data_IF_551645065389
#
_entry.id   IF_551645065389
#
_cell.length_a   1.000
_cell.length_b   1.000
_cell.length_c   1.000
_cell.angle_alpha   90.00
_cell.angle_beta   90.00
_cell.angle_gamma   90.00
#
_symmetry.space_group_name_H-M   'P 1'
#
loop_
_entity.id
_entity.type
_entity.pdbx_description
1 polymer ?
#
# COMPACT_ATOMS: atom_id res chain seq x y z
N UNK A 1 -20.26 -17.79 -25.71
CA UNK A 1 -19.42 -17.09 -24.30
C UNK A 1 -18.43 -16.65 -24.84
N UNK A 2 -18.19 -15.10 -24.75
CA UNK A 2 -17.00 -14.48 -25.59
C UNK A 2 -16.15 -14.73 -24.17
N UNK A 3 -15.24 -15.64 -24.35
CA UNK A 3 -13.53 -15.27 -22.98
C UNK A 3 -13.28 -14.17 -22.89
N UNK A 4 -13.62 -13.73 -21.69
CA UNK A 4 -13.06 -12.33 -21.12
C UNK A 4 -12.08 -12.43 -20.85
N UNK A 5 -10.99 -13.38 -20.47
CA UNK A 5 -9.66 -13.60 -20.70
C UNK A 5 -8.55 -13.38 -22.06
N UNK A 6 -9.27 -13.88 -22.89
CA UNK A 6 -8.59 -13.80 -24.13
C UNK A 6 -8.81 -12.68 -24.91
N UNK A 7 -9.48 -11.38 -24.24
CA UNK A 7 -9.51 -10.09 -25.04
C UNK A 7 -8.82 -9.41 -24.12
N UNK A 8 -8.55 -9.74 -22.64
CA UNK A 8 -7.33 -8.91 -22.32
C UNK A 8 -5.77 -8.98 -22.38
N UNK A 9 -5.89 -10.45 -22.89
CA UNK A 9 -4.74 -10.70 -23.38
C UNK A 9 -4.12 -10.24 -24.71
N UNK A 10 -4.95 -10.47 -25.37
CA UNK A 10 -4.60 -9.93 -26.58
C UNK A 10 -4.63 -8.20 -26.61
N UNK A 11 -5.05 -7.68 -25.91
CA UNK A 11 -5.21 -6.09 -25.89
C UNK A 11 -3.95 -5.60 -25.27
N UNK A 12 -3.43 -6.72 -24.13
CA UNK A 12 -1.64 -6.59 -23.45
C UNK A 12 -0.59 -6.49 -24.73
N UNK A 13 -0.83 -7.70 -25.84
CA UNK A 13 -0.46 -7.88 -26.56
C UNK A 13 0.42 -6.56 -27.73
N UNK A 14 -1.29 -6.60 -27.89
CA UNK A 14 -1.15 -5.28 -28.85
C UNK A 14 -1.04 -4.11 -28.56
N UNK A 15 -0.97 -3.30 -27.04
CA UNK A 15 -0.33 -2.68 -26.68
C UNK A 15 1.29 -2.93 -26.39
N UNK A 16 1.98 -3.97 -26.06
CA UNK A 16 3.10 -3.99 -26.15
C UNK A 16 4.00 -3.85 -27.47
N UNK A 17 3.03 -4.49 -28.65
CA UNK A 17 3.69 -4.45 -30.10
C UNK A 17 3.58 -2.43 -30.52
N UNK A 18 2.62 -2.05 -30.05
CA UNK A 18 2.48 -0.37 -30.28
C UNK A 18 3.72 0.17 -29.57
N UNK A 19 3.99 -0.15 -28.26
CA UNK A 19 4.69 1.04 -27.66
C UNK A 19 6.47 0.12 -28.08
N UNK A 20 6.77 -1.11 -28.36
CA UNK A 20 7.68 -1.57 -29.07
C UNK A 20 7.79 -0.96 -30.23
N UNK A 21 7.48 -0.61 -31.26
CA UNK A 21 7.30 0.10 -32.57
C UNK A 21 7.25 1.57 -31.91
N UNK A 22 6.96 2.61 -31.16
CA UNK A 22 6.86 3.76 -30.42
C UNK A 22 8.12 3.84 -30.54
N UNK A 23 8.79 3.20 -29.14
CA UNK A 23 10.18 3.65 -28.78
C UNK A 23 11.38 2.78 -29.33
N UNK A 24 11.12 1.93 -30.50
CA UNK A 24 12.44 1.58 -31.20
C UNK A 24 12.44 1.72 -32.55
N UNK A 25 11.35 2.59 -33.30
CA UNK A 25 10.91 2.95 -34.42
C UNK A 25 11.60 3.86 -35.14
N UNK A 26 11.36 4.66 -33.71
CA UNK A 26 12.20 6.42 -34.21
C UNK A 26 14.44 6.45 -33.30
N UNK A 27 15.27 5.80 -34.40
CA UNK A 27 16.77 5.98 -33.53
C UNK A 27 17.11 7.39 -34.28
N UNK A 28 17.31 8.37 -33.89
CA UNK A 28 17.85 9.06 -34.05
C UNK A 28 18.40 9.77 -32.76
N UNK A 29 19.34 9.02 -32.54
CA UNK A 29 20.18 9.13 -31.53
C UNK A 29 21.43 10.50 -31.29
N UNK A 30 20.59 11.52 -30.88
CA UNK A 30 21.72 12.55 -30.81
C UNK A 30 22.74 11.97 -29.20
N UNK A 31 23.79 12.50 -29.85
CA UNK A 31 25.37 12.19 -29.14
C UNK A 31 24.74 13.59 -27.56
N UNK A 32 24.51 12.33 -26.55
CA UNK A 32 24.95 13.05 -25.41
C UNK A 32 24.40 12.45 -23.97
N UNK A 33 23.22 11.65 -24.86
CA UNK A 33 22.32 10.37 -23.61
C UNK A 33 22.04 9.33 -24.47
N UNK A 34 22.93 7.93 -23.62
CA UNK A 34 23.09 6.74 -23.76
C UNK A 34 21.71 6.34 -24.36
N UNK A 35 21.89 5.89 -26.32
CA UNK A 35 20.60 4.93 -26.49
C UNK A 35 19.54 4.20 -26.33
N UNK A 36 20.36 3.88 -24.62
CA UNK A 36 19.65 2.79 -24.19
C UNK A 36 18.57 3.23 -22.54
N UNK A 37 19.43 5.10 -22.50
CA UNK A 37 18.66 5.58 -21.23
C UNK A 37 17.36 6.02 -21.49
N UNK A 38 17.35 6.21 -22.99
CA UNK A 38 16.37 7.07 -24.05
C UNK A 38 15.38 6.36 -24.23
N UNK A 39 15.32 4.90 -24.77
CA UNK A 39 14.49 3.63 -24.71
C UNK A 39 14.17 3.45 -23.61
N UNK A 40 14.46 3.04 -22.56
CA UNK A 40 14.07 2.93 -21.09
C UNK A 40 12.89 4.51 -20.57
N UNK A 41 13.47 5.31 -21.01
CA UNK A 41 12.73 6.11 -20.52
C UNK A 41 11.44 6.25 -21.23
N UNK A 42 11.47 6.22 -22.94
CA UNK A 42 10.25 6.05 -23.23
C UNK A 42 9.29 4.86 -22.70
N UNK A 43 9.78 3.54 -22.38
CA UNK A 43 8.54 2.38 -22.27
C UNK A 43 8.71 2.73 -20.75
N UNK A 44 9.35 3.25 -19.99
CA UNK A 44 8.49 3.76 -18.67
C UNK A 44 7.14 5.01 -18.54
N UNK A 45 8.11 6.14 -19.89
CA UNK A 45 6.72 6.90 -19.49
C UNK A 45 4.89 5.96 -20.57
N UNK A 46 5.08 5.16 -21.64
CA UNK A 46 4.22 4.50 -22.40
C UNK A 46 3.58 4.06 -21.73
N UNK A 47 4.25 3.06 -20.00
CA UNK A 47 3.97 2.37 -19.25
C UNK A 47 2.90 3.16 -18.18
N UNK A 48 3.53 4.57 -17.51
CA UNK A 48 2.82 5.40 -17.21
C UNK A 48 1.83 5.91 -17.90
N UNK A 49 1.70 6.39 -18.95
CA UNK A 49 0.18 6.74 -19.51
C UNK A 49 -0.55 5.91 -19.90
N UNK A 50 -0.05 4.32 -19.54
CA UNK A 50 -1.13 3.48 -20.09
C UNK A 50 -1.85 3.41 -18.68
N UNK A 51 -1.25 3.35 -17.38
CA UNK A 51 -1.98 3.15 -16.40
C UNK A 51 -2.76 4.12 -15.87
N UNK A 52 -2.50 5.49 -16.56
CA UNK A 52 -3.29 6.69 -16.14
C UNK A 52 -4.56 6.35 -17.19
N UNK A 53 -4.25 5.83 -18.60
CA UNK A 53 -6.18 5.42 -19.20
C UNK A 53 -6.68 4.65 -18.34
N UNK A 54 -6.10 3.46 -17.89
CA UNK A 54 -6.98 2.35 -16.82
C UNK A 54 -7.40 2.93 -16.00
N UNK A 55 -6.59 3.93 -15.56
CA UNK A 55 -7.73 4.40 -14.07
C UNK A 55 -8.73 5.67 -14.56
N UNK A 56 -9.04 5.84 -15.92
CA UNK A 56 -9.87 6.79 -15.76
C UNK A 56 -11.28 5.95 -16.41
N UNK A 57 -11.22 4.74 -16.72
CA UNK A 57 -12.38 3.83 -17.08
C UNK A 57 -13.00 3.29 -15.47
N UNK A 58 -13.21 4.38 -15.08
CA UNK A 58 -14.16 3.89 -13.51
C UNK A 58 -14.95 2.59 -14.13
N UNK A 59 -14.69 1.40 -13.23
CA UNK A 59 -14.99 0.35 -13.18
C UNK A 59 -14.82 0.08 -12.04
N UNK A 60 -15.81 -0.55 -10.81
CA UNK A 60 -15.62 -0.50 -9.31
C UNK A 60 -14.31 -1.52 -9.41
N UNK A 61 -13.30 -0.37 -8.96
CA UNK A 61 -11.90 -1.42 -8.65
C UNK A 61 -12.02 -2.51 -7.51
N UNK A 62 -12.10 -3.77 -7.93
CA UNK A 62 -12.29 -5.07 -7.46
C UNK A 62 -10.58 -4.92 -6.81
N UNK A 63 -10.48 -4.51 -6.12
CA UNK A 63 -9.40 -4.32 -4.93
C UNK A 63 -8.70 -5.29 -5.20
N UNK A 64 -7.73 -6.10 -5.52
CA UNK A 64 -7.32 -7.51 -4.90
C UNK A 64 -7.16 -8.31 -3.57
N UNK A 65 -8.17 -8.94 -3.74
CA UNK A 65 -8.35 -9.09 -1.87
C UNK A 65 -6.89 -10.20 -1.58
N UNK A 66 -6.60 -10.43 -2.53
CA UNK A 66 -5.01 -11.68 -2.42
C UNK A 66 -3.89 -11.14 -2.90
N UNK A 67 -3.39 -9.64 -3.11
CA UNK A 67 -2.30 -9.52 -3.12
C UNK A 67 -1.56 -9.16 -1.84
N UNK A 68 -0.10 -10.31 -1.83
CA UNK A 68 1.13 -10.77 -1.13
C UNK A 68 1.84 -9.96 -0.68
N UNK A 69 2.58 -9.24 -0.07
CA UNK A 69 3.94 -8.65 0.02
C UNK A 69 5.16 -9.70 -0.57
N UNK A 70 6.17 -9.56 -0.32
CA UNK A 70 7.50 -10.59 -0.52
C UNK A 70 7.72 -11.21 0.46
N UNK A 71 7.87 -11.18 1.94
CA UNK A 71 7.01 -12.01 2.99
C UNK A 71 6.01 -12.80 3.03
N UNK A 72 5.11 -12.71 1.76
CA UNK A 72 4.03 -13.73 1.99
C UNK A 72 2.47 -13.49 2.84
N UNK A 73 2.28 -12.61 3.17
CA UNK A 73 1.43 -11.53 3.77
C UNK A 73 0.53 -10.97 2.74
N UNK A 74 -0.65 -11.02 2.95
CA UNK A 74 -1.91 -10.19 2.19
C UNK A 74 -1.32 -8.81 2.99
N UNK A 75 -1.61 -8.10 1.84
CA UNK A 75 -1.84 -6.43 2.02
C UNK A 75 -2.84 -5.61 1.98
N UNK A 76 -3.38 -5.07 3.01
CA UNK A 76 -4.06 -4.32 3.61
C UNK A 76 -4.65 -2.91 2.61
N UNK A 77 -5.41 -3.51 1.65
CA UNK A 77 -5.92 -1.99 0.74
C UNK A 77 -6.24 -0.55 1.44
N UNK A 78 -4.87 0.18 0.92
CA UNK A 78 -5.92 2.07 1.25
C UNK A 78 -7.00 2.11 0.72
N UNK A 79 -8.12 3.28 1.16
CA UNK A 79 -7.66 3.49 2.39
C UNK A 79 -8.20 2.74 3.35
N UNK A 80 -7.20 2.76 4.65
CA UNK A 80 -7.45 2.21 6.01
C UNK A 80 -8.07 3.01 7.26
N UNK A 81 -9.32 2.29 7.90
CA UNK A 81 -9.63 2.56 8.56
C UNK A 81 -9.54 1.83 10.34
N UNK A 82 -8.97 2.92 11.19
CA UNK A 82 -9.06 1.70 12.56
C UNK A 82 -10.51 0.74 12.94
N UNK A 83 -11.53 1.57 12.75
CA UNK A 83 -12.65 1.15 13.28
C UNK A 83 -12.92 -0.45 12.45
N UNK A 84 -12.78 -0.44 11.62
CA UNK A 84 -12.95 -1.32 10.71
C UNK A 84 -11.73 -2.70 11.42
N UNK A 85 -10.84 -2.19 11.68
CA UNK A 85 -9.95 -3.09 12.27
C UNK A 85 -10.15 -3.71 13.74
N UNK A 86 -10.42 -2.65 14.55
CA UNK A 86 -10.86 -2.86 15.84
C UNK A 86 -12.35 -3.85 16.19
N UNK A 87 -13.00 -3.33 15.25
CA UNK A 87 -14.30 -4.33 15.11
C UNK A 87 -14.16 -5.47 14.55
N UNK A 88 -13.47 -5.28 13.45
CA UNK A 88 -12.87 -7.09 12.91
C UNK A 88 -12.56 -8.22 13.89
N UNK A 89 -11.77 -7.62 14.72
CA UNK A 89 -11.37 -8.16 16.32
C UNK A 89 -12.16 -8.62 17.07
N UNK A 90 -12.69 -7.43 17.67
CA UNK A 90 -13.66 -6.82 18.61
C UNK A 90 -15.29 -7.82 18.81
N UNK A 91 -15.53 -7.78 17.09
CA UNK A 91 -16.89 -7.66 17.20
C UNK A 91 -16.88 -9.07 15.77
N UNK A 92 -16.23 -9.31 15.43
CA UNK A 92 -15.96 -10.20 13.97
C UNK A 92 -16.81 -10.00 13.35
N UNK A 93 -17.43 -8.64 13.10
CA UNK A 93 -18.12 -7.68 11.68
C UNK A 93 -17.77 -8.14 10.66
N UNK A 94 -18.53 -8.97 10.12
CA UNK A 94 -18.16 -9.45 8.44
C UNK A 94 -17.80 -8.63 7.31
N UNK A 95 -18.48 -7.24 7.64
CA UNK A 95 -17.94 -5.90 6.59
C UNK A 95 -16.93 -5.39 7.13
N UNK A 96 -16.75 -4.95 8.32
CA UNK A 96 -15.57 -4.64 8.61
C UNK A 96 -14.04 -5.43 8.68
N UNK A 97 -13.94 -6.91 8.37
CA UNK A 97 -13.15 -7.85 8.39
C UNK A 97 -12.93 -7.76 6.89
N UNK A 98 -13.80 -7.69 6.07
CA UNK A 98 -13.83 -7.73 4.80
C UNK A 98 -12.86 -6.68 3.66
N UNK A 99 -12.69 -5.58 4.63
CA UNK A 99 -11.76 -4.23 4.20
C UNK A 99 -10.82 -4.35 4.79
N UNK A 100 -10.12 -5.20 5.64
CA UNK A 100 -8.85 -5.66 5.72
C UNK A 100 -8.25 -6.85 5.83
N UNK A 101 -6.86 -7.15 5.99
CA UNK A 101 -6.08 -8.48 5.43
C UNK A 101 -5.61 -8.85 7.17
N UNK A 102 -6.18 -9.16 8.40
CA UNK A 102 -5.80 -9.77 9.58
C UNK A 102 -4.47 -10.47 9.33
N UNK A 103 -3.83 -10.02 9.70
CA UNK A 103 -2.64 -11.24 9.99
C UNK A 103 -2.35 -11.51 11.49
N UNK A 104 -2.31 -12.89 11.88
CA UNK A 104 -1.89 -13.28 13.15
C UNK A 104 -0.71 -12.66 13.68
N UNK A 105 -0.77 -12.39 14.83
CA UNK A 105 0.86 -11.42 15.64
C UNK A 105 1.58 -12.19 15.79
N UNK A 106 1.64 -13.70 15.77
CA UNK A 106 2.33 -14.78 16.32
C UNK A 106 3.25 -14.81 14.97
N UNK A 107 2.41 -15.19 13.83
CA UNK A 107 3.09 -15.31 12.46
C UNK A 107 3.96 -14.22 12.00
N UNK A 108 3.24 -12.62 12.24
CA UNK A 108 3.89 -11.43 12.02
C UNK A 108 5.63 -11.08 12.31
N UNK A 109 5.93 -11.88 13.90
CA UNK A 109 6.90 -11.35 14.92
C UNK A 109 8.03 -12.48 14.39
N UNK A 110 7.58 -13.46 14.06
CA UNK A 110 8.24 -14.43 12.77
C UNK A 110 9.22 -13.50 12.52
N UNK A 111 8.52 -12.78 11.39
CA UNK A 111 9.07 -12.05 10.21
C UNK A 111 9.89 -10.75 10.65
N UNK A 112 8.71 -10.00 11.81
CA UNK A 112 9.09 -8.73 11.83
C UNK A 112 9.23 -8.76 13.08
N UNK A 113 10.18 -9.20 13.80
CA UNK A 113 10.89 -9.10 15.58
C UNK A 113 11.10 -8.46 16.02
N UNK A 114 10.85 -6.67 15.27
CA UNK A 114 10.84 -5.25 16.39
C UNK A 114 9.13 -5.45 16.47
N UNK A 115 8.45 -6.00 16.54
CA UNK A 115 7.19 -5.96 16.42
C UNK A 115 6.80 -6.37 18.09
N UNK A 116 6.40 -5.49 19.16
CA UNK A 116 5.77 -6.31 20.30
C UNK A 116 5.30 -7.28 20.49
N UNK A 117 5.51 -8.17 21.47
CA UNK A 117 4.62 -9.63 21.63
C UNK A 117 3.47 -9.52 21.84
N UNK A 118 3.00 -8.17 22.81
CA UNK A 118 1.95 -7.56 23.43
C UNK A 118 0.86 -7.29 22.12
N UNK A 119 1.02 -7.07 21.02
CA UNK A 119 0.38 -6.21 19.98
C UNK A 119 -0.71 -7.47 19.58
N UNK A 120 -1.87 -7.25 19.40
CA UNK A 120 -2.41 -8.03 18.53
C UNK A 120 -2.79 -8.07 17.30
N UNK A 121 -3.67 -9.12 16.57
CA UNK A 121 -3.34 -9.44 14.66
C UNK A 121 -3.56 -8.09 14.71
N UNK A 122 -2.42 -7.90 13.04
CA UNK A 122 -2.08 -6.79 12.42
C UNK A 122 -2.49 -6.60 11.41
N UNK A 123 -2.25 -5.58 10.21
CA UNK A 123 -2.28 -5.02 9.28
C UNK A 123 -1.20 -4.83 8.50
N UNK A 124 -0.80 -5.39 7.45
CA UNK A 124 0.09 -4.68 6.35
C UNK A 124 -0.28 -3.75 5.12
N UNK A 125 0.31 -2.59 4.96
CA UNK A 125 0.09 -1.97 4.16
C UNK A 125 0.47 -2.09 2.94
N UNK A 126 0.25 -1.76 1.08
CA UNK A 126 1.51 -1.88 -0.01
C UNK A 126 2.50 -1.20 0.15
N UNK A 127 3.93 -1.76 -0.09
CA UNK A 127 4.80 -1.13 0.09
C UNK A 127 4.75 0.86 -0.44
N UNK A 128 5.67 1.57 -0.09
CA UNK A 128 5.08 2.89 -0.77
C UNK A 128 6.61 2.55 -2.24
N UNK A 129 6.61 4.06 -3.00
CA UNK A 129 7.27 3.98 -4.17
C UNK A 129 8.65 3.88 -3.86
N UNK A 130 9.28 4.43 -2.13
CA UNK A 130 10.57 4.64 -1.84
C UNK A 130 10.76 3.46 -1.33
N UNK A 131 10.48 2.42 -0.56
CA UNK A 131 10.22 0.99 -0.33
C UNK A 131 10.25 0.78 1.24
N UNK A 132 9.03 2.08 1.91
CA UNK A 132 8.61 1.66 2.96
C UNK A 132 7.70 1.06 3.04
N UNK A 133 7.53 -0.10 4.22
CA UNK A 133 6.32 -0.81 4.64
C UNK A 133 5.63 -0.01 5.76
N UNK A 134 4.82 -0.27 5.89
CA UNK A 134 3.97 0.18 6.67
C UNK A 134 2.91 -0.52 7.27
N UNK A 135 3.33 -1.19 8.69
CA UNK A 135 2.24 -1.94 9.60
C UNK A 135 1.16 -1.33 10.68
N UNK A 136 -0.11 -1.76 10.75
CA UNK A 136 -0.49 -1.50 11.95
C UNK A 136 -1.17 -2.15 12.49
N UNK A 137 -0.48 -2.57 13.96
CA UNK A 137 -0.69 -2.86 14.87
C UNK A 137 -1.71 -2.69 16.05
N UNK A 138 -2.69 -3.61 16.71
CA UNK A 138 -3.04 -2.76 17.67
C UNK A 138 -3.02 -3.74 19.54
N UNK A 139 -3.41 -2.43 20.04
CA UNK A 139 -2.77 -2.77 21.51
C UNK A 139 -3.73 -2.15 22.56
N UNK A 140 -3.69 -2.52 23.63
CA UNK A 140 -4.54 -1.35 24.87
C UNK A 140 -2.97 -0.90 25.19
N UNK A 141 -3.80 0.41 25.61
CA UNK A 141 -2.93 1.35 26.94
C UNK A 141 -3.03 0.42 28.18
N UNK A 142 -2.04 1.26 28.81
CA UNK A 142 -1.85 0.87 29.97
C UNK A 142 -3.32 1.28 30.90
N UNK A 143 -4.09 2.28 30.32
CA UNK A 143 -5.30 2.71 31.09
C UNK A 143 -6.62 2.39 30.21
N UNK A 144 -6.15 0.94 29.81
CA UNK A 144 -7.33 -0.03 28.96
C UNK A 144 -7.69 0.73 27.48
N UNK A 145 -7.31 1.54 27.23
CA UNK A 145 -7.99 2.61 26.49
C UNK A 145 -7.52 1.58 24.96
N UNK A 146 -7.56 1.28 23.78
CA UNK A 146 -7.20 1.27 22.74
C UNK A 146 -6.97 1.73 21.88
N UNK A 147 -5.31 1.37 21.35
CA UNK A 147 -4.70 2.05 20.68
C UNK A 147 -4.12 1.47 19.23
N UNK A 148 -3.66 1.82 18.57
CA UNK A 148 -2.54 1.65 17.34
C UNK A 148 -1.43 1.91 16.89
N UNK A 149 -0.51 1.01 17.21
CA UNK A 149 0.89 1.00 16.79
C UNK A 149 1.03 1.24 15.24
N UNK A 150 1.50 2.38 14.63
CA UNK A 150 1.92 2.42 13.42
C UNK A 150 3.63 2.28 12.66
N UNK A 151 3.86 1.34 12.66
CA UNK A 151 5.46 0.98 12.52
C UNK A 151 5.50 0.83 10.94
N UNK A 152 6.71 1.64 10.37
CA UNK A 152 7.54 1.44 9.50
C UNK A 152 8.91 1.32 9.57
N UNK A 153 9.38 0.25 8.07
CA UNK A 153 10.09 -0.19 8.12
C UNK A 153 10.61 0.27 6.81
N UNK A 154 11.60 0.56 6.34
CA UNK A 154 12.38 1.51 5.17
C UNK A 154 13.31 0.19 4.33
N UNK A 155 13.47 0.42 3.38
CA UNK A 155 14.48 -0.39 2.54
C UNK A 155 15.48 -0.82 2.80
N UNK A 156 16.44 0.11 4.31
CA UNK A 156 17.35 -0.02 4.93
C UNK A 156 17.21 -1.01 5.95
N UNK A 157 16.04 -1.44 6.50
CA UNK A 157 15.69 -2.15 7.47
C UNK A 157 15.38 -0.98 9.17
N UNK A 158 15.38 -0.06 8.67
CA UNK A 158 15.25 0.71 10.03
C UNK A 158 14.37 1.43 10.13
N UNK A 159 13.45 0.96 11.53
CA UNK A 159 12.70 0.99 12.19
C UNK A 159 11.87 2.30 12.72
N UNK A 160 10.48 2.89 12.24
CA UNK A 160 9.90 3.84 13.23
C UNK A 160 8.87 3.66 13.81
N UNK A 161 8.16 4.03 14.64
CA UNK A 161 6.58 3.82 14.88
C UNK A 161 6.34 5.08 16.07
N UNK A 162 4.63 5.50 15.66
CA UNK A 162 4.01 6.05 16.45
C UNK A 162 2.75 5.22 17.24
N UNK A 163 2.44 5.42 18.21
CA UNK A 163 1.03 5.25 18.71
C UNK A 163 0.02 6.45 18.79
N UNK A 164 -1.20 6.06 18.35
CA UNK A 164 -2.41 6.80 18.18
C UNK A 164 -3.69 5.54 19.26
N UNK A 165 -3.86 7.20 19.48
CA UNK A 165 -5.04 6.62 19.98
C UNK A 165 -6.44 6.57 18.99
N UNK A 166 -7.14 4.98 19.21
CA UNK A 166 -7.57 4.51 18.25
C UNK A 166 -9.39 4.98 18.52
N UNK A 167 -9.47 5.56 19.90
CA UNK A 167 -11.00 6.13 20.34
C UNK A 167 -11.79 7.28 19.09
N UNK A 168 -10.72 7.80 18.19
CA UNK A 168 -10.59 8.70 17.67
C UNK A 168 -10.47 8.54 15.71
N UNK A 169 -10.58 7.33 15.57
CA UNK A 169 -11.25 7.30 14.23
C UNK A 169 -9.73 7.13 13.44
N UNK A 170 -8.70 6.55 13.29
CA UNK A 170 -7.52 6.65 12.55
C UNK A 170 -7.70 6.22 11.39
N UNK A 171 -7.39 7.36 10.31
CA UNK A 171 -7.89 6.89 9.02
C UNK A 171 -6.23 7.15 7.84
N UNK A 172 -6.12 6.08 7.31
CA UNK A 172 -4.98 6.25 6.28
C UNK A 172 -5.26 6.21 4.97
N UNK A 173 -4.92 7.31 4.21
CA UNK A 173 -5.14 7.38 2.90
C UNK A 173 -4.31 6.78 1.51
N UNK A 174 -4.38 6.76 0.51
CA UNK A 174 -3.62 6.21 -0.54
C UNK A 174 -2.22 7.07 -0.35
N UNK A 175 -2.10 8.38 -0.45
CA UNK A 175 -1.34 8.60 0.31
C UNK A 175 -0.24 8.78 1.30
N UNK A 176 -0.54 7.87 1.64
CA UNK A 176 -0.03 7.47 3.64
C UNK A 176 -0.08 8.88 4.36
N UNK A 177 -0.98 9.65 4.08
CA UNK A 177 -0.80 10.33 5.22
C UNK A 177 -2.15 9.69 6.21
N UNK A 178 -2.06 10.46 7.37
CA UNK A 178 -2.34 9.36 8.38
C UNK A 178 -3.04 10.94 9.39
N UNK A 179 -4.80 10.36 9.31
CA UNK A 179 -5.68 11.57 9.96
C UNK A 179 -6.35 10.71 11.13
N UNK A 180 -6.21 12.00 12.08
CA UNK A 180 -6.51 11.49 13.60
C UNK A 180 -7.24 12.44 14.43
N UNK A 181 -7.88 12.13 15.34
CA UNK A 181 -7.87 13.27 16.50
C UNK A 181 -7.10 13.06 17.86
N UNK A 182 -7.03 14.34 18.25
CA UNK A 182 -6.38 14.54 19.63
C UNK A 182 -6.82 15.63 20.28
N UNK A 183 -7.40 15.25 21.73
CA UNK A 183 -7.86 16.54 22.42
C UNK A 183 -8.97 16.94 21.52
N UNK A 184 -10.09 16.62 20.38
CA UNK A 184 -10.86 16.91 20.04
C UNK A 184 -10.54 18.18 18.52
N UNK A 185 -9.06 17.99 18.40
CA UNK A 185 -8.16 18.51 17.07
C UNK A 185 -8.31 17.53 16.39
N UNK A 186 -8.64 18.04 14.58
CA UNK A 186 -7.76 16.94 13.75
C UNK A 186 -6.53 17.55 13.24
N UNK A 187 -5.50 16.03 13.42
CA UNK A 187 -4.15 16.33 13.42
C UNK A 187 -3.73 15.58 11.99
N UNK A 188 -2.96 15.93 10.98
CA UNK A 188 -2.27 14.67 9.83
C UNK A 188 -0.72 14.57 9.87
N UNK A 189 -0.28 13.64 9.97
CA UNK A 189 0.57 13.07 9.43
C UNK A 189 0.61 12.71 8.39
N UNK A 190 1.95 13.06 7.37
CA UNK A 190 2.63 12.60 6.33
C UNK A 190 3.87 11.33 6.56
N UNK A 191 3.78 10.13 6.04
CA UNK A 191 5.01 9.32 5.75
C UNK A 191 5.97 9.80 4.90
N UNK A 192 7.19 10.21 5.07
CA UNK A 192 8.32 11.36 4.41
C UNK A 192 9.18 9.76 2.94
N UNK A 193 9.73 9.63 2.84
CA UNK A 193 10.66 8.77 1.62
C UNK A 193 11.29 8.17 2.71
N UNK A 194 11.75 8.01 4.11
CA UNK A 194 12.42 7.46 5.04
C UNK A 194 11.66 6.37 5.71
N UNK A 195 10.68 7.11 5.73
CA UNK A 195 9.45 6.10 7.00
C UNK A 195 9.25 6.71 7.95
N UNK A 196 9.53 8.37 7.84
CA UNK A 196 9.16 9.00 9.19
C UNK A 196 7.81 9.52 9.33
N UNK A 197 7.05 9.82 10.42
CA UNK A 197 5.88 10.36 10.49
C UNK A 197 6.10 11.60 10.77
N UNK A 198 5.72 12.52 9.70
CA UNK A 198 6.43 14.02 9.99
C UNK A 198 4.57 14.73 9.87
N UNK A 199 4.54 16.18 10.47
CA UNK A 199 3.18 17.13 10.04
C UNK A 199 3.17 17.89 9.35
#
# INVERSE_FOLDING_TARGET
MINKGNNREKDVKKWEKKVSNKCEGHLNYGLGEGPAVARESCYNQEYKSRLGNLSHSKKNIERPKNLKNNDGFYITPLPYNSNNHINCILLEEKNSCSQINLINSTNLIKVYNFINPSYGDSVIFPETNNGVLLIASPSISENESPEINLMTVNKFGLVKSITLDVSKNILINQNYEVFYKESGQNHKLRLNEEGRFVK
#
